data_IF_763476105328
#
_entry.id   IF_763476105328
#
_cell.length_a   1.000
_cell.length_b   1.000
_cell.length_c   1.000
_cell.angle_alpha   90.00
_cell.angle_beta   90.00
_cell.angle_gamma   90.00
#
_symmetry.space_group_name_H-M   'P 1'
#
loop_
_entity.id
_entity.type
_entity.pdbx_description
1 polymer ?
#
# COMPACT_ATOMS: atom_id res chain seq x y z
N UNK A 1 -16.22 -10.75 -20.21
CA UNK A 1 -16.09 -9.61 -20.11
C UNK A 1 -16.95 -8.87 -18.68
N UNK A 2 -17.63 -9.65 -17.93
CA UNK A 2 -17.62 -9.13 -16.70
C UNK A 2 -16.82 -9.10 -15.53
N UNK A 3 -15.81 -10.25 -15.54
CA UNK A 3 -14.81 -10.17 -15.07
C UNK A 3 -13.67 -8.86 -14.92
N UNK A 4 -13.60 -8.26 -15.98
CA UNK A 4 -13.13 -7.42 -17.02
C UNK A 4 -13.21 -6.19 -15.90
N UNK A 5 -14.50 -5.65 -15.76
CA UNK A 5 -15.21 -4.91 -15.31
C UNK A 5 -15.48 -4.75 -13.87
N UNK A 6 -15.42 -6.42 -12.97
CA UNK A 6 -15.50 -6.62 -11.78
C UNK A 6 -14.00 -5.55 -11.81
N UNK A 7 -12.65 -6.35 -12.33
CA UNK A 7 -11.32 -6.29 -11.61
C UNK A 7 -11.29 -4.71 -11.96
N UNK A 8 -11.47 -4.02 -13.07
CA UNK A 8 -11.33 -2.53 -13.15
C UNK A 8 -12.18 -1.70 -11.90
N UNK A 9 -13.38 -2.04 -11.37
CA UNK A 9 -14.17 -1.32 -10.00
C UNK A 9 -13.21 -1.77 -9.08
N UNK A 10 -12.78 -2.62 -8.83
CA UNK A 10 -11.63 -3.20 -7.44
C UNK A 10 -10.39 -2.59 -7.39
N UNK A 11 -9.88 -2.41 -8.81
CA UNK A 11 -8.39 -1.75 -9.05
C UNK A 11 -9.31 -0.01 -8.67
N UNK A 12 -10.28 0.42 -8.76
CA UNK A 12 -10.18 1.81 -8.78
C UNK A 12 -10.87 1.91 -7.03
N UNK A 13 -11.59 0.74 -6.23
CA UNK A 13 -11.66 0.86 -4.92
C UNK A 13 -10.09 0.88 -4.14
N UNK A 14 -9.13 -0.04 -4.86
CA UNK A 14 -8.28 -0.22 -4.20
C UNK A 14 -7.16 0.99 -4.22
N UNK A 15 -7.57 1.84 -5.58
CA UNK A 15 -6.98 2.82 -5.55
C UNK A 15 -7.03 4.39 -4.69
N UNK A 16 -8.53 4.20 -4.49
CA UNK A 16 -9.39 5.27 -3.71
C UNK A 16 -8.84 4.71 -1.95
N UNK A 17 -8.58 4.31 -1.85
CA UNK A 17 -8.48 3.45 -0.49
C UNK A 17 -6.95 3.96 -0.47
N UNK A 18 -6.02 3.57 -1.30
CA UNK A 18 -4.37 3.79 -1.11
C UNK A 18 -4.63 5.25 -1.15
N UNK A 19 -4.99 6.03 -2.23
CA UNK A 19 -4.73 7.65 -1.99
C UNK A 19 -5.51 8.18 -0.99
N UNK A 20 -6.42 7.36 -0.40
CA UNK A 20 -6.94 8.45 1.12
C UNK A 20 -6.06 7.68 2.20
N UNK A 21 -5.23 6.69 2.30
CA UNK A 21 -4.05 6.22 3.49
C UNK A 21 -3.28 7.05 2.64
N UNK A 22 -2.70 7.27 1.74
CA UNK A 22 -1.19 8.23 1.22
C UNK A 22 -1.49 9.68 1.90
N UNK A 23 -2.95 10.49 1.64
CA UNK A 23 -3.10 11.49 2.49
C UNK A 23 -3.24 11.80 3.53
N UNK A 24 -3.74 10.55 4.17
CA UNK A 24 -3.76 10.49 5.57
C UNK A 24 -2.43 10.27 6.52
N UNK A 25 -1.61 10.08 5.56
CA UNK A 25 -0.24 9.33 6.27
C UNK A 25 0.75 10.69 6.02
N UNK A 26 0.62 11.90 5.28
CA UNK A 26 1.28 12.66 4.50
C UNK A 26 0.47 13.99 6.05
N UNK A 27 -0.69 13.94 6.14
CA UNK A 27 -0.99 14.43 6.88
C UNK A 27 -0.75 14.05 8.24
N UNK A 28 -0.62 12.98 8.53
CA UNK A 28 0.06 12.45 9.94
C UNK A 28 1.14 12.94 9.82
N UNK A 29 2.38 12.64 9.19
CA UNK A 29 3.80 13.21 9.07
C UNK A 29 3.56 14.84 9.32
N UNK A 30 2.75 15.47 8.49
CA UNK A 30 2.98 16.97 8.48
C UNK A 30 2.70 17.49 10.02
N UNK A 31 1.56 17.01 10.79
CA UNK A 31 1.38 17.10 12.26
C UNK A 31 2.14 16.71 13.15
N UNK A 32 2.71 15.60 13.03
CA UNK A 32 3.78 14.86 13.88
C UNK A 32 5.11 15.44 13.99
N UNK A 33 5.60 16.23 13.08
CA UNK A 33 6.85 17.26 12.62
C UNK A 33 6.49 18.22 12.95
N UNK A 34 6.57 18.53 14.17
CA UNK A 34 6.65 19.86 14.90
C UNK A 34 7.75 21.01 13.98
N UNK A 35 6.91 22.52 13.59
CA UNK A 35 7.50 22.51 12.93
C UNK A 35 8.44 24.24 13.69
N UNK A 36 7.88 24.01 15.00
CA UNK A 36 8.44 24.90 15.76
C UNK A 36 9.37 24.17 17.08
N UNK A 37 9.96 23.31 16.85
CA UNK A 37 11.42 22.59 17.20
C UNK A 37 12.04 21.67 16.56
N UNK A 38 13.34 21.66 16.59
CA UNK A 38 15.09 21.07 15.94
C UNK A 38 14.18 19.65 16.28
N UNK A 39 14.03 18.88 14.73
CA UNK A 39 13.23 17.57 14.91
C UNK A 39 14.49 16.39 15.15
N UNK A 40 14.15 15.57 16.53
CA UNK A 40 14.81 14.76 17.36
C UNK A 40 15.55 13.75 16.32
N UNK A 41 16.23 12.76 15.56
CA UNK A 41 16.90 11.20 14.88
C UNK A 41 15.52 10.39 15.50
N UNK A 42 15.29 10.28 16.53
CA UNK A 42 13.95 9.34 17.33
C UNK A 42 12.31 9.82 17.18
N UNK A 43 12.36 10.89 16.87
CA UNK A 43 10.98 12.07 16.27
C UNK A 43 10.91 11.60 14.92
N UNK A 44 11.93 11.75 14.53
CA UNK A 44 11.82 11.21 12.57
C UNK A 44 11.66 10.06 12.64
N UNK A 45 12.45 9.14 13.14
CA UNK A 45 12.60 7.63 13.22
C UNK A 45 11.02 7.31 13.54
N UNK A 46 10.23 7.92 14.32
CA UNK A 46 8.78 7.18 14.84
C UNK A 46 7.75 7.53 14.02
N UNK A 47 8.08 9.10 13.54
CA UNK A 47 6.72 9.69 12.24
C UNK A 47 6.79 8.73 11.00
N UNK A 48 7.89 8.28 10.38
CA UNK A 48 8.53 7.73 9.50
C UNK A 48 7.91 6.56 9.33
N UNK A 49 8.41 5.92 10.62
CA UNK A 49 7.72 4.37 10.69
C UNK A 49 5.96 4.06 10.80
N UNK A 50 5.14 5.10 11.50
CA UNK A 50 3.89 5.21 11.47
C UNK A 50 3.44 5.40 9.83
N UNK A 51 4.09 6.20 8.81
CA UNK A 51 3.61 6.23 7.65
C UNK A 51 3.68 5.08 6.74
N UNK A 52 4.93 3.92 7.43
CA UNK A 52 5.33 2.56 6.48
C UNK A 52 3.85 1.65 6.99
N UNK A 53 3.59 2.02 8.35
CA UNK A 53 2.68 0.60 8.91
C UNK A 53 1.53 1.39 8.50
N UNK A 54 0.75 2.51 8.11
CA UNK A 54 -0.22 2.71 7.39
C UNK A 54 -0.43 2.35 6.11
N UNK A 55 0.86 2.36 5.30
CA UNK A 55 0.85 2.30 3.92
C UNK A 55 0.99 0.33 4.18
N UNK A 56 1.81 -0.01 4.89
CA UNK A 56 1.44 -2.05 4.43
C UNK A 56 0.11 -2.24 4.91
N UNK A 57 -0.60 -1.72 6.08
CA UNK A 57 -1.88 -1.69 6.31
C UNK A 57 -2.82 -1.35 5.25
N UNK A 58 -2.32 -0.54 4.84
CA UNK A 58 -3.20 -0.21 2.72
C UNK A 58 -3.59 -1.51 2.34
N UNK A 59 -2.05 -2.15 1.88
CA UNK A 59 -1.61 -2.88 0.88
C UNK A 59 -2.62 -4.14 1.54
N UNK A 60 -2.52 -4.59 2.95
CA UNK A 60 -3.26 -5.71 3.31
C UNK A 60 -4.60 -5.61 3.16
N UNK A 61 -5.44 -4.36 3.48
CA UNK A 61 -6.56 -4.16 3.28
C UNK A 61 -7.12 -4.55 1.61
N UNK A 62 -6.07 -4.18 0.72
CA UNK A 62 -6.29 -4.67 -0.27
C UNK A 62 -6.60 -5.52 -0.78
N UNK A 63 -5.63 -6.64 -0.32
CA UNK A 63 -5.14 -8.04 -0.45
C UNK A 63 -6.30 -8.83 -0.16
N UNK A 64 -6.74 -8.30 1.24
CA UNK A 64 -8.14 -9.13 1.74
C UNK A 64 -9.52 -8.26 0.55
N UNK A 65 -9.56 -7.18 0.16
CA UNK A 65 -10.92 -6.76 -0.62
C UNK A 65 -10.68 -8.04 -2.06
N UNK A 66 -9.64 -8.23 -2.57
CA UNK A 66 -9.61 -8.98 -3.90
C UNK A 66 -9.64 -10.73 -3.40
N UNK A 67 -9.26 -10.60 -1.84
CA UNK A 67 -9.63 -12.18 -1.44
C UNK A 67 -11.17 -12.29 -1.29
N UNK A 68 -11.78 -11.00 -0.72
CA UNK A 68 -13.29 -11.28 -0.67
C UNK A 68 -14.16 -11.09 -1.94
N UNK A 69 -13.68 -10.69 -3.27
CA UNK A 69 -13.95 -11.01 -4.83
C UNK A 69 -14.42 -12.16 -5.01
N UNK A 70 -13.09 -13.03 -4.52
CA UNK A 70 -12.44 -14.25 -5.27
C UNK A 70 -13.55 -15.25 -4.57
N UNK A 71 -13.91 -14.62 -3.57
CA UNK A 71 -15.03 -15.59 -2.61
C UNK A 71 -16.11 -15.42 -2.83
N UNK A 72 -16.67 -14.51 -3.43
CA UNK A 72 -17.97 -13.57 -3.84
C UNK A 72 -18.32 -14.44 -5.22
N UNK A 73 -17.34 -14.44 -5.82
CA UNK A 73 -17.49 -15.15 -7.37
C UNK A 73 -17.42 -16.64 -7.43
N UNK A 74 -17.22 -17.51 -5.94
CA UNK A 74 -16.97 -18.89 -6.06
C UNK A 74 -15.88 -19.24 -6.63
N UNK A 75 -14.90 -18.29 -6.75
CA UNK A 75 -13.46 -19.10 -7.23
C UNK A 75 -12.92 -20.28 -6.10
N UNK A 76 -12.99 -19.63 -4.83
CA UNK A 76 -12.54 -20.40 -3.55
C UNK A 76 -13.36 -20.02 -2.99
N UNK A 77 -13.11 -21.64 -1.82
CA UNK A 77 -14.66 -21.86 -0.67
C UNK A 77 -13.77 -21.55 0.37
N UNK A 78 -12.77 -20.69 0.61
CA UNK A 78 -12.40 -20.18 1.86
C UNK A 78 -11.76 -19.23 1.78
N UNK A 79 -11.78 -17.75 2.54
CA UNK A 79 -10.86 -16.48 2.78
C UNK A 79 -9.67 -17.19 2.88
N UNK A 80 -8.98 -17.91 4.05
CA UNK A 80 -7.84 -17.98 4.15
C UNK A 80 -6.98 -18.28 2.55
N UNK A 81 -7.37 -19.25 1.85
CA UNK A 81 -6.94 -19.74 0.47
C UNK A 81 -6.92 -18.84 0.06
N UNK A 82 -8.30 -17.66 -0.51
CA UNK A 82 -8.01 -16.68 -1.50
C UNK A 82 -7.66 -15.49 -0.85
N UNK A 83 -7.16 -15.44 0.53
CA UNK A 83 -6.09 -14.30 1.12
C UNK A 83 -4.70 -14.78 0.53
N UNK A 84 -4.69 -16.00 0.55
CA UNK A 84 -3.27 -16.37 0.56
C UNK A 84 -2.94 -16.31 -1.75
N UNK A 85 -3.89 -16.99 -1.90
CA UNK A 85 -3.80 -16.28 -3.17
C UNK A 85 -3.53 -15.13 -3.55
N UNK A 86 -4.43 -14.12 -3.28
CA UNK A 86 -4.64 -12.70 -3.65
C UNK A 86 -3.11 -12.27 -2.88
N UNK A 87 -2.44 -12.63 -1.80
CA UNK A 87 -1.41 -11.86 -1.63
C UNK A 87 -0.34 -12.27 -1.83
N UNK A 88 0.09 -13.44 -2.93
CA UNK A 88 0.81 -14.23 -4.03
C UNK A 88 0.77 -13.44 -5.22
N UNK A 89 -0.29 -13.05 -5.29
CA UNK A 89 -0.24 -12.87 -6.76
C UNK A 89 -0.10 -11.08 -6.76
N UNK A 90 -0.77 -10.66 -5.32
CA UNK A 90 -0.70 -9.02 -5.54
C UNK A 90 0.65 -8.42 -5.31
N UNK A 91 1.36 -9.23 -4.93
CA UNK A 91 2.69 -9.49 -4.15
C UNK A 91 3.84 -9.68 -5.41
N UNK A 92 3.24 -9.85 -6.86
CA UNK A 92 3.83 -10.47 -7.81
C UNK A 92 4.58 -11.39 -7.84
N UNK A 93 4.42 -12.32 -6.51
CA UNK A 93 5.60 -13.84 -6.79
C UNK A 93 5.23 -14.82 -7.69
N UNK A 94 3.72 -15.05 -7.79
CA UNK A 94 2.73 -16.50 -8.40
C UNK A 94 3.87 -17.62 -8.42
N UNK A 95 3.59 -17.91 -7.49
CA UNK A 95 4.26 -19.42 -6.77
C UNK A 95 3.70 -20.59 -8.01
N UNK A 96 1.97 -20.14 -8.49
CA UNK A 96 1.43 -20.95 -9.46
C UNK A 96 0.69 -22.27 -8.81
N UNK A 97 1.13 -22.64 -7.08
CA UNK A 97 0.66 -23.43 -6.20
C UNK A 97 -1.27 -23.77 -5.84
N UNK A 98 -1.44 -22.30 -6.20
CA UNK A 98 -2.83 -21.98 -6.18
C UNK A 98 -3.18 -20.78 -7.93
N UNK A 99 -3.98 -22.06 -8.61
CA UNK A 99 -4.26 -21.44 -9.75
C UNK A 99 -5.55 -20.55 -9.92
N UNK A 100 -6.07 -19.39 -10.95
CA UNK A 100 -8.00 -19.79 -10.83
C UNK A 100 -8.51 -20.47 -11.78
N UNK A 101 -9.53 -20.84 -11.96
CA UNK A 101 -10.28 -21.36 -13.12
C UNK A 101 -9.96 -20.56 -13.98
N UNK A 102 -10.56 -21.37 -15.37
CA UNK A 102 -10.39 -20.73 -16.70
C UNK A 102 -11.23 -19.43 -16.93
N UNK A 103 -12.61 -19.44 -16.22
CA UNK A 103 -13.54 -18.28 -15.88
C UNK A 103 -12.74 -16.79 -15.46
N UNK A 104 -12.40 -16.79 -14.11
CA UNK A 104 -11.74 -16.07 -13.33
C UNK A 104 -10.17 -15.72 -13.96
N UNK A 105 -9.30 -16.69 -14.52
CA UNK A 105 -7.97 -16.53 -14.80
C UNK A 105 -7.51 -14.93 -15.05
N UNK A 106 -8.42 -13.92 -15.57
CA UNK A 106 -8.47 -12.70 -16.21
C UNK A 106 -8.11 -11.82 -14.94
N UNK A 107 -8.46 -12.12 -13.43
CA UNK A 107 -8.32 -10.79 -12.43
C UNK A 107 -6.86 -11.36 -11.81
N UNK A 108 -5.84 -12.65 -12.21
CA UNK A 108 -5.16 -12.78 -12.12
C UNK A 108 -4.08 -11.71 -12.32
N UNK A 109 -3.75 -11.19 -13.63
CA UNK A 109 -3.01 -10.37 -14.17
C UNK A 109 -3.47 -9.43 -13.46
N UNK A 110 -4.96 -8.48 -13.53
CA UNK A 110 -5.43 -7.33 -13.25
C UNK A 110 -4.90 -7.01 -11.56
N UNK A 111 -4.95 -7.91 -10.60
CA UNK A 111 -4.79 -7.71 -9.02
C UNK A 111 -2.84 -8.04 -9.21
N UNK A 112 -2.17 -8.74 -9.97
CA UNK A 112 -0.85 -8.29 -9.86
C UNK A 112 -0.57 -7.04 -10.56
N UNK A 113 -1.07 -6.10 -11.56
CA UNK A 113 -1.08 -5.39 -12.20
C UNK A 113 -1.58 -3.82 -10.79
N UNK A 114 -2.36 -4.49 -10.33
CA UNK A 114 -3.27 -3.86 -9.52
C UNK A 114 -1.60 -3.55 -7.99
N UNK A 115 -0.91 -4.58 -7.45
CA UNK A 115 -0.16 -4.80 -6.73
C UNK A 115 0.94 -3.87 -6.99
N UNK A 116 1.82 -4.23 -7.83
CA UNK A 116 2.52 -3.58 -8.46
C UNK A 116 2.42 -1.77 -7.95
N UNK A 117 1.25 -1.55 -8.91
CA UNK A 117 0.58 0.19 -8.91
C UNK A 117 0.70 0.65 -7.48
N UNK A 118 0.36 -0.46 -6.61
CA UNK A 118 0.04 0.12 -5.05
C UNK A 118 1.19 0.31 -4.26
N UNK A 119 1.91 -0.72 -4.59
CA UNK A 119 3.63 -0.93 -3.91
C UNK A 119 3.99 0.66 -4.69
N UNK A 120 3.85 0.66 -5.78
CA UNK A 120 4.75 2.10 -6.53
C UNK A 120 4.12 3.69 -5.61
N UNK A 121 3.00 3.67 -5.52
CA UNK A 121 2.15 4.77 -5.03
C UNK A 121 2.70 4.93 -3.15
N UNK A 122 2.80 3.77 -2.60
CA UNK A 122 3.05 3.55 -1.31
C UNK A 122 4.77 3.77 -1.17
N UNK A 123 5.73 3.27 -2.13
CA UNK A 123 7.00 3.75 -2.07
C UNK A 123 6.94 5.48 -2.74
N UNK A 124 6.22 6.23 -3.21
CA UNK A 124 6.63 7.42 -4.02
C UNK A 124 6.13 7.95 -2.12
N UNK A 125 5.22 8.12 -1.82
CA UNK A 125 5.05 8.65 -0.70
C UNK A 125 5.85 8.75 0.60
N UNK A 126 6.49 7.31 0.81
CA UNK A 126 7.68 7.25 1.53
C UNK A 126 8.41 7.85 1.45
N UNK A 127 9.23 8.21 0.10
CA UNK A 127 10.59 8.36 -0.32
C UNK A 127 10.38 10.21 -0.27
N UNK A 128 9.11 10.68 -0.69
CA UNK A 128 8.37 11.50 -0.33
C UNK A 128 8.95 12.42 1.15
N UNK A 129 8.13 11.20 2.23
CA UNK A 129 8.00 12.05 3.58
C UNK A 129 9.80 11.60 3.94
N UNK A 130 10.75 10.53 3.51
CA UNK A 130 12.14 10.46 3.66
C UNK A 130 12.99 12.01 3.03
N UNK A 131 12.46 12.50 2.36
CA UNK A 131 13.06 13.00 1.92
C UNK A 131 13.07 14.57 2.32
N UNK A 132 11.60 14.60 3.11
CA UNK A 132 11.50 15.86 3.73
C UNK A 132 12.35 15.99 5.20
N UNK A 133 12.07 14.78 5.77
CA UNK A 133 12.81 14.16 6.86
C UNK A 133 14.23 14.52 6.89
N UNK A 134 14.74 14.33 5.53
CA UNK A 134 16.31 14.34 5.60
C UNK A 134 17.06 16.11 5.72
N UNK A 135 16.05 16.65 5.32
CA UNK A 135 16.24 18.47 4.45
C UNK A 135 15.98 19.11 6.16
N UNK A 136 15.12 18.49 6.82
CA UNK A 136 15.16 19.03 8.51
C UNK A 136 16.46 18.63 9.09
N UNK A 137 16.26 17.36 8.90
CA UNK A 137 17.53 17.29 10.20
C UNK A 137 18.94 18.12 9.21
N UNK A 138 19.47 18.11 8.26
CA UNK A 138 20.48 18.64 7.15
C UNK A 138 20.38 20.10 8.17
N UNK A 139 19.10 20.68 7.48
CA UNK A 139 18.97 22.35 8.22
C UNK A 139 19.44 22.29 9.78
N UNK A 140 18.70 21.90 10.93
CA UNK A 140 19.38 21.94 12.17
C UNK A 140 20.48 21.25 12.51
N UNK A 141 21.47 20.71 11.41
CA UNK A 141 22.49 20.46 11.91
C UNK A 141 23.53 22.08 11.53
N UNK A 142 23.23 22.61 10.83
CA UNK A 142 23.51 23.35 9.86
C UNK A 142 23.24 24.90 10.94
N UNK A 143 21.80 25.18 11.41
CA UNK A 143 21.92 25.87 13.23
C UNK A 143 22.88 25.70 13.69
N UNK A 144 22.97 24.56 14.04
CA UNK A 144 23.58 24.16 15.53
C UNK A 144 25.64 24.14 15.14
N UNK A 145 26.03 24.52 14.58
CA UNK A 145 27.58 24.12 14.15
C UNK A 145 27.99 26.09 13.00
N UNK A 146 26.80 26.82 13.41
CA UNK A 146 26.64 28.40 13.37
C UNK A 146 26.83 29.01 14.47
#
# INVERSE_FOLDING_TARGET
MLNLFVGLAVMVVCLLVQAMLAVLSVAFYARHIDSSKAPTFVSILGVISGVMVVLVMGNFIQIAIWAAVFVQLGEFTDFLTAFYHSAVNFATLGYGDIVMSEEHRVLGPLQAVNGVLMIGVSTAVMMSALQDALKRVRAARRQASA
#
